data_IF_126093130765
#
_entry.id   IF_126093130765
#
_cell.length_a   1.000
_cell.length_b   1.000
_cell.length_c   1.000
_cell.angle_alpha   90.00
_cell.angle_beta   90.00
_cell.angle_gamma   90.00
#
_symmetry.space_group_name_H-M   'P 1'
#
loop_
_entity.id
_entity.type
_entity.pdbx_description
1 polymer ?
#
# COMPACT_ATOMS: atom_id res chain seq x y z
N UNK A 1 5.37 -30.09 -16.60
CA UNK A 1 5.09 -29.87 -15.74
C UNK A 1 5.10 -28.46 -14.94
N UNK A 2 7.00 -28.13 -15.65
CA UNK A 2 7.09 -27.16 -15.33
C UNK A 2 6.88 -25.54 -15.90
N UNK A 3 6.15 -25.42 -17.23
CA UNK A 3 5.82 -24.58 -17.61
C UNK A 3 4.33 -23.94 -17.10
N UNK A 4 3.49 -24.95 -16.59
CA UNK A 4 2.22 -24.77 -15.82
C UNK A 4 2.58 -23.76 -14.25
N UNK A 5 3.61 -24.18 -13.43
CA UNK A 5 4.45 -23.48 -12.76
C UNK A 5 5.05 -22.47 -12.69
N UNK A 6 5.37 -22.46 -13.64
CA UNK A 6 5.93 -20.87 -13.89
C UNK A 6 4.49 -19.44 -14.25
N UNK A 7 3.63 -20.32 -14.93
CA UNK A 7 2.31 -19.52 -15.03
C UNK A 7 1.75 -18.59 -14.33
N UNK A 8 1.48 -19.78 -13.15
CA UNK A 8 0.85 -19.80 -12.12
C UNK A 8 1.45 -19.30 -11.00
N UNK A 9 2.68 -19.06 -10.92
CA UNK A 9 3.57 -18.21 -10.11
C UNK A 9 3.69 -16.63 -10.41
N UNK A 10 3.65 -16.21 -11.99
CA UNK A 10 3.83 -15.18 -12.45
C UNK A 10 2.00 -14.10 -12.61
N UNK A 11 0.87 -15.14 -12.12
CA UNK A 11 -0.13 -14.57 -11.74
C UNK A 11 -0.07 -13.93 -10.45
N UNK A 12 0.54 -14.89 -9.84
CA UNK A 12 0.02 -14.62 -8.07
C UNK A 12 1.22 -13.14 -8.07
N UNK A 13 1.98 -13.10 -8.24
CA UNK A 13 3.16 -12.70 -8.34
C UNK A 13 2.56 -11.08 -9.20
N UNK A 14 1.96 -10.67 -10.16
CA UNK A 14 1.14 -9.94 -10.41
C UNK A 14 -0.04 -9.26 -9.87
N UNK A 15 -0.52 -9.76 -9.02
CA UNK A 15 -1.70 -9.67 -8.05
C UNK A 15 -0.75 -8.93 -6.69
N UNK A 16 0.51 -9.32 -5.79
CA UNK A 16 0.78 -8.75 -4.83
C UNK A 16 1.75 -7.14 -5.13
N UNK A 17 2.17 -7.14 -6.51
CA UNK A 17 2.93 -5.98 -7.42
C UNK A 17 1.51 -5.08 -7.49
N UNK A 18 -0.15 -5.29 -7.88
CA UNK A 18 -0.94 -4.36 -7.44
C UNK A 18 -1.56 -3.29 -6.63
N UNK A 19 -1.31 -2.02 -6.26
CA UNK A 19 -1.39 -1.39 -5.47
C UNK A 19 -2.64 -1.64 -4.73
N UNK A 20 -3.74 -2.14 -5.57
CA UNK A 20 -5.21 -2.48 -4.91
C UNK A 20 -5.49 -3.49 -3.81
N UNK A 21 -4.64 -4.13 -3.63
CA UNK A 21 -4.43 -5.40 -2.44
C UNK A 21 -3.90 -4.32 -1.18
N UNK A 22 -2.91 -3.43 -1.17
CA UNK A 22 -2.43 -2.56 -0.57
C UNK A 22 -3.65 -2.12 0.31
N UNK A 23 -4.16 -1.17 -0.49
CA UNK A 23 -5.18 -0.10 -0.37
C UNK A 23 -6.70 -0.88 0.78
N UNK A 24 -6.74 -2.81 0.08
CA UNK A 24 -7.90 -2.70 0.26
C UNK A 24 -7.48 -3.30 1.84
N UNK A 25 -6.22 -3.74 1.53
CA UNK A 25 -5.66 -4.29 3.33
C UNK A 25 -5.88 -2.80 4.71
N UNK A 26 -5.34 -1.64 3.59
CA UNK A 26 -5.65 -0.81 4.59
C UNK A 26 -6.70 -0.13 4.97
N UNK A 27 -7.61 0.04 4.29
CA UNK A 27 -9.12 0.27 4.05
C UNK A 27 -10.46 -1.19 5.53
N UNK A 28 -9.13 -1.80 5.08
CA UNK A 28 -10.17 -3.60 6.09
C UNK A 28 -9.56 -2.76 7.42
N UNK A 29 -8.34 -2.26 7.70
CA UNK A 29 -7.76 -1.87 9.01
C UNK A 29 -8.62 -0.68 9.32
N UNK A 30 -9.14 0.16 8.87
CA UNK A 30 -9.57 1.12 9.72
C UNK A 30 -11.34 0.87 9.91
N UNK A 31 -11.82 -0.02 9.29
CA UNK A 31 -13.23 -0.68 9.44
C UNK A 31 -12.87 -1.80 10.74
N UNK A 32 -12.33 -2.35 11.23
CA UNK A 32 -11.96 -3.31 12.37
C UNK A 32 -12.29 -3.03 13.60
N UNK A 33 -13.03 -1.53 14.09
CA UNK A 33 -13.29 -0.99 15.02
C UNK A 33 -14.79 -1.62 15.29
N UNK A 34 -15.35 -1.71 16.67
CA UNK A 34 -16.58 -2.22 16.47
C UNK A 34 -17.67 -1.95 15.94
N UNK A 35 -17.82 -1.40 14.42
CA UNK A 35 -18.95 -1.53 13.48
C UNK A 35 -18.28 -2.01 12.37
N UNK A 36 -18.67 -3.61 12.31
CA UNK A 36 -18.70 -4.48 10.83
C UNK A 36 -19.53 -4.04 10.09
N UNK A 37 -19.43 -3.28 8.59
CA UNK A 37 -20.28 -3.26 7.69
C UNK A 37 -21.03 -2.08 7.27
N UNK A 38 -20.28 -1.23 7.37
CA UNK A 38 -20.43 0.34 6.98
C UNK A 38 -19.81 0.72 5.28
N UNK A 39 -20.01 1.46 4.47
CA UNK A 39 -19.90 1.58 3.29
C UNK A 39 -18.22 2.37 3.21
N UNK A 40 -17.42 1.53 2.99
CA UNK A 40 -16.01 1.71 3.50
C UNK A 40 -15.52 3.61 2.96
N UNK A 41 -16.27 4.47 1.85
CA UNK A 41 -15.62 5.16 1.66
C UNK A 41 -16.52 6.25 2.58
N UNK A 42 -17.46 6.06 3.40
CA UNK A 42 -17.99 6.63 4.17
C UNK A 42 -17.10 7.18 5.21
N UNK A 43 -16.87 5.87 5.89
CA UNK A 43 -15.74 6.07 6.99
C UNK A 43 -14.10 7.03 6.85
N UNK A 44 -14.04 7.22 5.72
CA UNK A 44 -13.03 8.23 5.55
C UNK A 44 -13.21 9.67 5.68
N UNK A 45 -14.59 9.80 5.51
CA UNK A 45 -15.19 10.70 5.73
C UNK A 45 -16.48 11.07 7.16
N UNK A 46 -16.29 10.20 8.06
CA UNK A 46 -16.58 10.22 9.22
C UNK A 46 -15.83 10.19 10.18
N UNK A 47 -14.22 10.17 9.54
CA UNK A 47 -13.07 10.36 10.44
C UNK A 47 -12.68 11.55 10.32
N UNK A 48 -13.06 12.59 9.47
CA UNK A 48 -12.90 13.82 9.95
C UNK A 48 -12.97 14.91 10.86
N UNK A 49 -14.14 14.39 11.93
CA UNK A 49 -14.32 14.91 13.17
C UNK A 49 -13.11 14.41 14.21
N UNK A 50 -12.80 12.98 13.41
CA UNK A 50 -11.39 12.40 14.97
C UNK A 50 -10.01 12.49 14.03
N UNK A 51 -9.78 13.58 13.18
CA UNK A 51 -8.40 13.75 13.18
C UNK A 51 -8.13 13.62 11.41
N UNK A 52 -8.54 15.19 10.48
CA UNK A 52 -8.09 15.50 9.30
C UNK A 52 -7.53 14.80 8.42
N UNK A 53 -5.87 15.15 9.70
CA UNK A 53 -4.40 14.44 9.10
C UNK A 53 -4.79 13.39 8.64
N UNK A 54 -5.05 12.14 9.13
CA UNK A 54 -5.56 11.15 8.90
C UNK A 54 -5.86 10.92 7.22
N UNK A 55 -7.06 11.48 6.91
CA UNK A 55 -7.61 11.40 6.00
C UNK A 55 -7.28 11.90 4.59
N UNK A 56 -6.25 13.10 5.09
CA UNK A 56 -5.55 13.63 3.86
C UNK A 56 -3.95 12.84 3.69
N UNK A 57 -3.52 11.98 4.45
CA UNK A 57 -2.48 11.34 4.12
C UNK A 57 -3.35 9.92 3.60
N UNK A 58 -3.96 9.31 3.87
CA UNK A 58 -4.59 8.23 3.25
C UNK A 58 -5.16 8.56 1.93
N UNK A 59 -5.94 9.75 1.54
CA UNK A 59 -5.92 9.90 0.43
C UNK A 59 -4.85 10.24 -0.51
N UNK A 60 -3.91 11.10 -0.15
CA UNK A 60 -2.77 11.29 -0.61
C UNK A 60 -1.76 10.03 -0.95
N UNK A 61 -2.13 8.94 0.26
CA UNK A 61 -1.13 7.81 0.09
C UNK A 61 -1.93 6.89 -0.75
N UNK A 62 -3.28 6.73 -1.16
CA UNK A 62 -3.70 5.92 -2.15
C UNK A 62 -3.69 6.43 -3.58
N UNK A 63 -3.79 7.99 -4.10
CA UNK A 63 -3.60 8.71 -4.91
C UNK A 63 -2.52 8.10 -5.54
N UNK A 64 -0.84 8.63 -4.85
CA UNK A 64 0.03 8.03 -5.29
C UNK A 64 0.44 6.74 -5.74
N UNK A 65 -0.24 5.83 -5.31
CA UNK A 65 -0.44 4.36 -5.67
C UNK A 65 -0.86 4.03 -6.81
N UNK A 66 -2.07 4.69 -7.13
CA UNK A 66 -2.83 4.56 -8.06
C UNK A 66 -2.01 5.39 -9.48
N UNK A 67 -2.20 6.53 -8.99
CA UNK A 67 -1.08 7.34 -10.38
C UNK A 67 0.26 6.73 -10.41
N UNK A 68 1.09 6.18 -10.04
CA UNK A 68 2.15 5.08 -10.16
C UNK A 68 1.85 4.05 -10.94
N UNK A 69 0.52 3.25 -11.00
CA UNK A 69 -0.48 2.37 -12.14
C UNK A 69 -0.96 2.27 -12.67
N UNK A 70 -1.67 3.74 -13.24
CA UNK A 70 -2.33 4.41 -14.50
C UNK A 70 -1.31 3.99 -15.60
N UNK A 71 -2.67 4.38 -16.87
CA UNK A 71 -1.47 4.63 -18.47
C UNK A 71 -0.88 5.66 -18.00
N UNK A 72 -0.46 6.72 -16.73
CA UNK A 72 0.00 8.05 -17.22
C UNK A 72 1.69 7.84 -17.17
N UNK A 73 2.42 8.46 -18.21
CA UNK A 73 3.73 8.45 -17.98
C UNK A 73 4.77 8.13 -16.97
N UNK A 74 4.29 8.11 -16.03
CA UNK A 74 4.67 7.60 -14.45
C UNK A 74 5.14 5.95 -14.10
N UNK A 75 4.28 5.22 -14.66
CA UNK A 75 4.13 3.74 -15.06
C UNK A 75 5.23 4.17 -15.68
N UNK A 76 5.28 4.25 -17.04
CA UNK A 76 7.05 4.14 -17.79
C UNK A 76 8.00 4.57 -17.42
N UNK A 77 8.34 5.71 -16.15
CA UNK A 77 9.00 6.03 -16.04
C UNK A 77 9.35 5.34 -14.38
N UNK A 78 10.33 4.16 -14.55
CA UNK A 78 10.36 3.34 -13.14
C UNK A 78 10.93 4.18 -11.67
N UNK A 79 12.34 4.99 -12.06
CA UNK A 79 12.27 5.52 -11.35
C UNK A 79 11.11 6.24 -10.28
N UNK A 80 10.26 7.36 -11.34
CA UNK A 80 9.22 7.84 -10.28
C UNK A 80 8.31 7.34 -9.83
N UNK A 81 8.21 5.75 -10.93
CA UNK A 81 7.00 5.06 -10.30
C UNK A 81 7.46 4.29 -8.92
N UNK A 82 8.67 4.03 -8.41
CA UNK A 82 9.43 3.59 -7.53
C UNK A 82 8.82 4.45 -6.53
N UNK A 83 9.67 5.59 -6.43
CA UNK A 83 9.21 6.91 -5.60
C UNK A 83 7.85 7.14 -5.78
N UNK A 84 6.58 7.42 -6.06
CA UNK A 84 5.36 7.10 -6.08
C UNK A 84 4.77 5.98 -5.36
N UNK A 85 5.44 5.12 -5.31
CA UNK A 85 5.17 3.91 -4.38
C UNK A 85 5.51 3.86 -3.25
N UNK A 86 6.89 3.94 -2.82
CA UNK A 86 7.17 4.28 -1.54
C UNK A 86 6.33 5.59 -1.04
N UNK A 87 6.36 6.46 -1.36
CA UNK A 87 5.51 7.88 -1.25
C UNK A 87 4.35 7.50 -0.86
N UNK A 88 3.74 6.61 -1.40
CA UNK A 88 1.91 6.09 -1.24
C UNK A 88 2.02 5.49 0.15
N UNK A 89 3.27 4.40 0.13
CA UNK A 89 3.02 3.29 1.16
C UNK A 89 3.35 3.96 2.90
N UNK A 90 4.50 4.81 2.18
CA UNK A 90 4.40 6.22 3.94
C UNK A 90 3.72 6.93 3.97
N UNK A 91 3.06 7.09 3.21
CA UNK A 91 1.53 7.63 3.64
C UNK A 91 0.57 7.44 4.36
N UNK A 92 0.16 5.71 3.56
CA UNK A 92 -0.74 5.29 4.59
C UNK A 92 -0.01 4.69 5.74
N UNK A 93 0.83 4.53 5.71
CA UNK A 93 1.40 4.67 7.03
C UNK A 93 1.16 5.16 8.26
N UNK A 94 1.54 5.89 7.53
CA UNK A 94 1.50 7.61 8.61
C UNK A 94 0.54 7.78 9.10
N UNK A 95 -1.08 7.61 8.18
CA UNK A 95 -2.16 7.81 8.42
C UNK A 95 -2.70 7.09 9.39
N UNK A 96 -2.45 5.32 9.20
CA UNK A 96 -2.42 4.04 10.19
C UNK A 96 -2.05 4.68 11.67
N UNK A 97 -0.75 5.82 12.03
CA UNK A 97 -0.48 6.25 12.95
C UNK A 97 -0.27 7.89 13.69
N UNK A 98 -1.03 8.07 12.56
CA UNK A 98 -1.97 8.86 12.90
C UNK A 98 -3.50 9.06 13.23
N UNK A 99 -4.56 7.86 13.19
CA UNK A 99 -5.61 7.77 13.58
C UNK A 99 -5.34 6.83 15.16
N UNK A 100 -4.00 6.19 15.00
CA UNK A 100 -4.35 5.64 16.90
C UNK A 100 -3.71 6.75 17.55
N UNK A 101 -3.02 7.56 17.14
CA UNK A 101 -2.32 8.68 18.14
C UNK A 101 -3.34 9.57 18.44
N UNK A 102 -3.92 9.86 17.68
CA UNK A 102 -5.21 11.29 18.07
C UNK A 102 -6.24 10.35 18.64
N UNK A 103 -6.28 9.24 18.87
CA UNK A 103 -7.56 8.86 19.81
C UNK A 103 -7.45 9.57 21.32
N UNK A 104 -7.93 10.80 21.16
CA UNK A 104 -8.49 11.42 22.72
C UNK A 104 -9.40 10.80 23.37
N UNK A 105 -10.27 9.98 22.98
CA UNK A 105 -11.11 8.98 23.52
C UNK A 105 -10.69 7.41 24.03
N UNK A 106 -9.71 7.01 23.74
CA UNK A 106 -9.87 5.41 24.06
C UNK A 106 -10.27 4.64 23.09
N UNK A 107 -10.89 4.86 22.46
CA UNK A 107 -11.53 3.80 21.05
C UNK A 107 -10.70 3.46 20.26
N UNK A 108 -9.15 3.84 20.14
CA UNK A 108 -8.67 3.10 19.01
C UNK A 108 -7.50 2.60 20.00
N UNK A 109 -7.02 3.10 20.86
CA UNK A 109 -6.61 2.22 21.80
C UNK A 109 -6.59 1.02 22.08
N UNK A 110 -7.87 0.71 22.56
CA UNK A 110 -8.05 -0.23 23.40
C UNK A 110 -8.34 -1.60 22.24
N UNK A 111 -8.80 -1.05 21.05
CA UNK A 111 -8.07 -1.47 19.61
C UNK A 111 -7.39 -2.61 19.38
N UNK A 112 -6.24 -1.97 20.36
CA UNK A 112 -4.99 -2.85 19.86
C UNK A 112 -4.82 -4.09 21.10
N UNK A 113 -6.12 -4.39 22.01
CA UNK A 113 -6.09 -5.48 22.17
C UNK A 113 -7.36 -6.35 21.81
N UNK A 114 -7.87 -5.95 20.60
CA UNK A 114 -8.65 -6.71 20.00
C UNK A 114 -7.85 -7.44 18.42
N UNK A 115 -7.72 -9.17 18.88
CA UNK A 115 -6.88 -9.64 18.06
C UNK A 115 -7.16 -9.48 16.30
N UNK A 116 -8.67 -8.82 16.41
CA UNK A 116 -8.68 -8.44 14.42
C UNK A 116 -7.78 -7.37 14.20
N UNK A 117 -7.89 -6.58 14.81
CA UNK A 117 -6.96 -5.26 14.27
C UNK A 117 -5.52 -5.35 14.25
N UNK A 118 -5.59 -5.83 15.36
CA UNK A 118 -3.58 -6.61 15.47
C UNK A 118 -3.02 -7.32 14.53
N UNK A 119 -3.94 -8.00 13.94
CA UNK A 119 -3.77 -9.25 13.14
C UNK A 119 -3.76 -8.79 11.63
N UNK A 120 -4.76 -7.37 11.63
CA UNK A 120 -4.89 -6.33 10.13
C UNK A 120 -4.07 -5.83 9.93
N UNK A 121 -3.71 -5.07 11.06
CA UNK A 121 -2.07 -4.26 11.06
C UNK A 121 -1.01 -5.61 10.49
N UNK A 122 -0.57 -6.42 11.24
CA UNK A 122 0.14 -7.21 11.41
C UNK A 122 0.65 -7.71 9.28
N UNK A 123 -0.80 -7.98 9.10
CA UNK A 123 -1.15 -8.42 7.52
C UNK A 123 -0.75 -7.32 6.47
N UNK A 124 -1.11 -6.37 7.26
CA UNK A 124 -0.78 -4.78 6.04
C UNK A 124 0.42 -4.54 5.96
N UNK A 125 1.37 -4.23 7.17
CA UNK A 125 2.69 -4.07 6.90
C UNK A 125 3.41 -5.17 6.09
N UNK A 126 3.34 -6.60 6.52
CA UNK A 126 3.53 -7.90 5.30
C UNK A 126 3.37 -7.16 4.26
N UNK A 127 1.98 -6.95 4.04
CA UNK A 127 1.78 -6.96 2.34
C UNK A 127 2.43 -5.52 1.91
N UNK A 128 2.84 -4.63 2.49
CA UNK A 128 3.76 -3.02 2.12
C UNK A 128 4.63 -3.39 2.30
N UNK A 129 5.72 -4.26 2.56
CA UNK A 129 6.86 -4.57 2.89
C UNK A 129 7.23 -5.84 1.61
N UNK A 130 6.16 -6.34 1.11
CA UNK A 130 6.16 -7.21 0.26
C UNK A 130 5.92 -6.41 -0.96
N UNK A 131 5.46 -5.64 -1.16
CA UNK A 131 5.02 -4.93 -2.34
C UNK A 131 5.93 -3.68 -2.17
N UNK A 132 6.59 -3.40 -1.72
CA UNK A 132 7.87 -2.29 -1.91
C UNK A 132 9.10 -3.49 -2.11
N UNK A 133 9.79 -5.06 -1.80
CA UNK A 133 10.46 -5.39 -2.19
C UNK A 133 10.38 -5.75 -3.59
N UNK A 134 9.02 -5.97 -4.09
CA UNK A 134 8.36 -6.34 -5.69
C UNK A 134 9.17 -5.03 -6.68
N UNK A 135 8.21 -3.91 -5.71
CA UNK A 135 8.94 -2.78 -6.56
C UNK A 135 10.58 -2.45 -6.81
N UNK A 136 11.18 -2.88 -5.57
CA UNK A 136 12.64 -2.56 -6.07
C UNK A 136 13.31 -3.43 -6.39
N UNK A 137 12.47 -4.36 -6.53
CA UNK A 137 12.92 -6.30 -7.60
C UNK A 137 13.24 -5.74 -8.80
N UNK A 138 11.86 -4.66 -9.43
CA UNK A 138 11.24 -4.68 -10.73
C UNK A 138 12.00 -4.21 -11.00
N UNK A 139 12.40 -2.66 -10.53
CA UNK A 139 13.21 -1.54 -11.17
C UNK A 139 15.10 -1.74 -11.25
N UNK A 140 15.65 -3.04 -10.17
CA UNK A 140 16.57 -3.19 -10.58
C UNK A 140 16.40 -4.59 -11.34
N UNK A 141 15.64 -4.92 -12.19
CA UNK A 141 15.31 -5.79 -13.08
C UNK A 141 15.63 -5.29 -14.31
N UNK A 142 14.40 -3.94 -14.36
CA UNK A 142 14.52 -3.42 -15.62
C UNK A 142 15.47 -2.24 -15.92
N UNK A 143 16.48 -1.96 -14.47
CA UNK A 143 17.40 -0.78 -14.95
C UNK A 143 19.12 -1.58 -15.18
N UNK A 144 19.22 -2.82 -15.12
CA UNK A 144 19.89 -4.04 -15.49
C UNK A 144 19.81 -4.21 -17.24
N UNK A 145 19.09 -4.08 -17.66
CA UNK A 145 18.29 -4.60 -19.32
C UNK A 145 18.81 -3.37 -19.86
N UNK A 146 18.54 -2.47 -19.61
CA UNK A 146 18.86 -0.84 -20.56
C UNK A 146 20.06 -0.95 -21.15
N UNK A 147 20.02 -0.98 -22.60
CA UNK A 147 21.43 -1.24 -23.52
C UNK A 147 22.85 -0.38 -23.01
N UNK A 148 22.28 0.95 -22.57
CA UNK A 148 22.88 1.65 -22.39
C UNK A 148 23.65 2.16 -20.94
N UNK A 149 23.16 0.81 -20.56
CA UNK A 149 24.17 0.55 -19.34
C UNK A 149 25.20 -0.61 -19.57
N UNK A 150 24.98 -1.16 -20.32
CA UNK A 150 26.33 -2.09 -20.48
C UNK A 150 26.84 -1.66 -21.42
N UNK A 151 26.82 -0.22 -22.45
CA UNK A 151 27.43 0.22 -23.22
C UNK A 151 28.72 0.65 -22.38
N UNK A 152 28.51 1.51 -21.27
CA UNK A 152 29.13 2.21 -20.20
C UNK A 152 30.26 1.58 -19.23
N UNK A 153 30.33 -0.19 -19.62
CA UNK A 153 31.19 -0.59 -18.44
C UNK A 153 32.25 -1.73 -19.08
N UNK A 154 32.46 -1.13 -20.30
CA UNK A 154 33.69 -1.70 -20.85
C UNK A 154 34.72 -0.74 -21.18
#
# INVERSE_FOLDING_TARGET
MDHVNKAGNMKTLQFFTAPYLLISAFLLILISGEMLGGPYLLYLLLALPHGGIHALLAIGGILCLVLAHTQLNWAANGILKLIANTLGVLLLTASLCSFFYNDTGGYNISTFEQAVPLGSMIITGLIALLFLGLNVSSYLKASRQDPNTVANSH
#
